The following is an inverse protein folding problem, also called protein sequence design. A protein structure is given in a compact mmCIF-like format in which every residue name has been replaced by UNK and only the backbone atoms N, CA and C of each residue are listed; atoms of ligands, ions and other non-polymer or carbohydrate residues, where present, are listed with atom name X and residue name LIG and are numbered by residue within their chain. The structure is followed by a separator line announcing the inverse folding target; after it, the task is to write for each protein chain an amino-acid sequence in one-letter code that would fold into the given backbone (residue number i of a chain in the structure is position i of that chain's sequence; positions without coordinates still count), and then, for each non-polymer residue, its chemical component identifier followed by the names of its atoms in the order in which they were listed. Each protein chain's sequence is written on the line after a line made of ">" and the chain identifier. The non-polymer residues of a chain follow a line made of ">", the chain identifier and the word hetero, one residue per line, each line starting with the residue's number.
data_IF_280355841606
#
_entry.id   IF_280355841606
#
_cell.length_a   1.000
_cell.length_b   1.000
_cell.length_c   1.000
_cell.angle_alpha   90.00
_cell.angle_beta   90.00
_cell.angle_gamma   90.00
#
_symmetry.space_group_name_H-M   'P 1'
#
loop_
_entity.id
_entity.type
_entity.pdbx_description
1 polymer ?
#
# COMPACT_ATOMS: atom_id res chain seq x y z
N UNK A 1 -11.15 1.12 -7.02
CA UNK A 1 -10.71 2.01 -5.69
C UNK A 1 -9.48 2.20 -5.05
N UNK A 2 -9.16 3.00 -4.94
CA UNK A 2 -8.13 3.50 -3.93
C UNK A 2 -8.56 4.32 -2.60
N UNK A 3 -8.43 4.19 -1.91
CA UNK A 3 -8.88 4.11 0.08
C UNK A 3 -7.62 4.89 0.93
N UNK A 4 -7.47 5.29 1.19
CA UNK A 4 -6.57 5.57 1.97
C UNK A 4 -7.10 6.08 3.82
N UNK A 5 -6.70 5.72 4.64
CA UNK A 5 -6.79 5.17 5.74
C UNK A 5 -5.74 5.72 6.83
N UNK A 6 -6.04 6.58 7.59
CA UNK A 6 -5.10 7.20 9.08
C UNK A 6 -4.83 5.21 9.72
N UNK A 7 -3.52 5.17 9.89
CA UNK A 7 -3.16 4.22 11.10
C UNK A 7 -3.52 4.74 12.44
N UNK A 8 -4.15 3.85 13.25
CA UNK A 8 -4.27 4.15 14.98
C UNK A 8 -3.30 3.68 15.01
N UNK A 9 -1.79 2.83 14.64
CA UNK A 9 -0.93 2.31 15.29
C UNK A 9 0.45 3.65 15.08
N UNK A 10 0.54 4.63 14.69
CA UNK A 10 1.49 5.46 13.60
C UNK A 10 2.19 5.66 14.85
N UNK A 11 3.78 5.49 14.60
CA UNK A 11 4.59 5.26 15.84
C UNK A 11 5.77 5.60 14.79
N UNK A 12 6.11 6.99 14.42
CA UNK A 12 7.41 7.59 13.83
C UNK A 12 8.96 6.59 14.33
N UNK A 13 9.17 6.69 15.56
CA UNK A 13 9.93 5.94 15.92
C UNK A 13 10.12 4.33 15.74
N UNK A 14 9.16 3.54 15.43
CA UNK A 14 8.49 2.37 15.09
C UNK A 14 8.73 1.81 13.92
N UNK A 15 8.22 2.88 12.64
CA UNK A 15 8.38 2.87 11.56
C UNK A 15 9.79 2.85 10.64
N UNK A 16 10.98 3.10 11.27
CA UNK A 16 12.20 2.24 11.08
C UNK A 16 12.85 0.77 11.40
N UNK A 17 12.12 0.67 12.26
CA UNK A 17 12.29 -0.44 12.31
C UNK A 17 12.04 -2.04 11.85
N UNK A 18 12.02 -2.72 12.16
CA UNK A 18 11.41 -4.26 11.77
C UNK A 18 10.18 -4.53 11.83
N UNK A 19 9.35 -4.61 10.46
CA UNK A 19 8.11 -4.53 10.82
C UNK A 19 7.29 -3.22 10.99
N UNK A 20 8.08 -2.40 10.15
CA UNK A 20 7.96 -0.68 10.50
C UNK A 20 6.63 -0.44 9.46
N UNK A 21 6.33 -1.26 8.66
CA UNK A 21 4.83 -0.49 8.13
C UNK A 21 3.93 -0.89 8.88
N UNK A 22 3.80 -1.90 9.68
CA UNK A 22 2.46 -1.28 11.17
C UNK A 22 2.63 -0.27 11.41
N UNK A 23 3.65 0.27 11.64
CA UNK A 23 3.20 1.80 12.21
C UNK A 23 3.51 2.90 11.16
N UNK A 24 3.11 2.98 9.60
CA UNK A 24 3.59 3.87 9.18
C UNK A 24 2.01 4.86 9.16
N UNK A 25 2.23 5.92 8.89
CA UNK A 25 1.13 6.50 9.36
C UNK A 25 -0.71 6.48 8.11
N UNK A 26 -0.37 6.05 7.36
CA UNK A 26 -1.18 5.33 6.42
C UNK A 26 -1.04 4.74 5.93
N UNK A 27 -2.55 3.57 5.48
CA UNK A 27 -2.79 2.28 4.67
C UNK A 27 -3.36 2.76 3.79
N UNK A 28 -2.98 2.42 2.21
CA UNK A 28 -3.36 2.57 1.36
C UNK A 28 -3.39 1.11 0.82
N UNK A 29 -5.46 1.02 0.35
CA UNK A 29 -5.79 0.18 -0.21
C UNK A 29 -6.57 0.04 -1.58
N UNK A 30 -6.08 -0.64 -2.56
CA UNK A 30 -6.72 -1.07 -3.59
C UNK A 30 -7.80 -1.79 -3.74
N UNK A 31 -9.00 -1.84 -4.58
CA UNK A 31 -9.94 -2.37 -4.13
C UNK A 31 -10.16 -2.57 -5.99
N UNK A 32 -11.14 -4.13 -6.34
CA UNK A 32 -11.68 -4.16 -7.20
C UNK A 32 -12.98 -3.21 -6.96
N UNK A 33 -13.74 -2.31 -8.46
CA UNK A 33 -14.98 -1.88 -8.54
C UNK A 33 -16.19 -2.71 -8.90
N UNK A 34 -17.03 -3.17 -7.72
CA UNK A 34 -17.91 -3.88 -8.57
C UNK A 34 -18.95 -3.39 -10.22
N UNK A 35 -18.81 -4.23 -10.81
CA UNK A 35 -19.44 -4.33 -12.24
C UNK A 35 -18.42 -3.36 -12.73
N UNK A 36 -17.17 -3.39 -12.74
CA UNK A 36 -15.95 -2.68 -13.73
C UNK A 36 -15.00 -4.35 -13.73
N UNK A 37 -14.40 -4.50 -14.39
CA UNK A 37 -13.88 -5.65 -14.99
C UNK A 37 -12.10 -5.15 -14.64
N UNK A 38 -12.17 -5.25 -12.83
CA UNK A 38 -10.81 -4.63 -12.32
C UNK A 38 -9.98 -6.14 -12.42
N UNK A 39 -9.02 -6.86 -12.81
CA UNK A 39 -8.20 -7.80 -12.49
C UNK A 39 -6.95 -7.55 -11.09
N UNK A 40 -6.71 -8.60 -11.04
CA UNK A 40 -5.80 -8.47 -9.84
C UNK A 40 -4.61 -8.11 -10.33
N UNK A 41 -3.73 -8.65 -11.41
CA UNK A 41 -2.98 -7.95 -12.11
C UNK A 41 -3.32 -6.57 -12.28
N UNK A 42 -4.09 -5.55 -12.96
CA UNK A 42 -3.97 -4.23 -12.82
C UNK A 42 -4.41 -3.67 -10.97
N UNK A 43 -5.02 -4.26 -10.25
CA UNK A 43 -4.25 -4.23 -9.01
C UNK A 43 -3.15 -3.60 -8.00
N UNK A 44 -2.16 -4.85 -9.23
CA UNK A 44 -0.81 -4.83 -8.96
C UNK A 44 -0.15 -3.88 -9.36
N UNK A 45 -0.50 -3.58 -10.57
CA UNK A 45 0.37 -2.70 -11.20
C UNK A 45 0.28 -1.16 -10.46
N UNK A 46 -1.47 -1.05 -10.31
CA UNK A 46 -1.30 0.52 -9.49
C UNK A 46 -0.87 0.57 -8.26
N UNK A 47 -0.83 -0.82 -7.76
CA UNK A 47 0.10 -1.00 -6.42
C UNK A 47 1.80 -0.49 -6.41
N UNK A 48 2.54 -0.96 -7.60
CA UNK A 48 3.84 -0.75 -7.74
C UNK A 48 4.28 0.91 -8.04
N UNK A 49 2.66 1.26 -8.89
CA UNK A 49 2.65 2.43 -9.81
C UNK A 49 2.79 3.90 -8.70
N UNK A 50 1.76 3.82 -7.16
CA UNK A 50 1.72 4.49 -6.40
C UNK A 50 2.82 4.19 -5.68
N UNK A 51 3.47 3.08 -4.59
CA UNK A 51 4.66 2.75 -4.31
C UNK A 51 5.89 3.63 -5.04
N UNK A 52 5.72 3.60 -6.55
CA UNK A 52 6.97 4.36 -6.81
C UNK A 52 6.88 6.07 -7.12
N UNK A 53 5.44 6.38 -6.89
CA UNK A 53 5.09 8.14 -6.98
C UNK A 53 5.13 8.40 -4.94
N UNK A 54 5.23 7.39 -4.57
CA UNK A 54 5.64 7.85 -3.30
C UNK A 54 6.85 8.07 -2.87
N UNK A 55 7.96 6.92 -3.47
CA UNK A 55 8.94 6.71 -3.22
C UNK A 55 10.00 8.14 -4.22
N UNK A 56 9.22 8.37 -5.51
CA UNK A 56 9.90 9.59 -6.08
C UNK A 56 9.47 10.73 -5.12
N UNK A 57 8.87 11.02 -4.34
CA UNK A 57 8.31 11.86 -3.42
C UNK A 57 9.28 12.06 -2.45
N UNK A 58 10.13 11.07 -1.87
CA UNK A 58 11.06 11.17 -1.26
C UNK A 58 10.29 10.62 0.46
N UNK A 59 9.08 9.76 0.35
CA UNK A 59 8.21 9.30 1.21
C UNK A 59 8.56 8.10 1.11
N UNK A 60 8.63 7.24 2.64
CA UNK A 60 8.86 5.71 2.60
C UNK A 60 7.36 5.18 2.76
N UNK A 61 7.72 4.19 2.34
CA UNK A 61 6.46 3.09 2.04
C UNK A 61 6.67 1.80 1.14
N UNK A 62 5.84 0.77 1.04
CA UNK A 62 6.46 -0.69 1.11
C UNK A 62 4.93 -1.32 0.54
N UNK A 63 5.38 -3.00 -0.46
CA UNK A 63 4.06 -3.17 -0.34
C UNK A 63 3.75 -4.30 0.35
N UNK A 64 2.53 -4.60 1.75
CA UNK A 64 2.50 -5.63 2.64
C UNK A 64 1.72 -6.70 1.85
N UNK A 65 1.38 -6.95 0.91
CA UNK A 65 1.13 -7.95 0.07
C UNK A 65 1.13 -8.58 -1.08
N UNK A 66 2.91 -8.32 -1.38
CA UNK A 66 3.08 -8.73 -2.73
C UNK A 66 3.07 -10.29 -2.77
N UNK A 67 2.79 -11.08 -1.95
CA UNK A 67 2.65 -12.42 -2.10
C UNK A 67 1.32 -12.90 -2.61
N UNK A 68 0.23 -12.01 -1.97
CA UNK A 68 -0.93 -12.27 -2.50
C UNK A 68 -1.36 -12.54 -3.89
N UNK A 69 -0.60 -11.82 -4.56
CA UNK A 69 -0.98 -11.90 -5.86
C UNK A 69 -0.18 -13.14 -6.77
N UNK A 70 0.02 -14.27 -6.24
CA UNK A 70 0.84 -15.02 -6.58
C UNK A 70 0.41 -16.25 -6.37
N UNK A 71 -0.92 -16.44 -5.77
CA UNK A 71 -1.94 -17.72 -5.52
C UNK A 71 -2.82 -17.81 -6.48
#
# INVERSE_FOLDING_TARGET
>A
MVVIEDNDLYDPIKAEGVDGWMYYKFILSIFPLKGVDTTLEYQRELSFLFLKKLKDAGLLGELICEDDFHD
#
